data_IF_221878332371
#
_entry.id   IF_221878332371
#
_cell.length_a   1.000
_cell.length_b   1.000
_cell.length_c   1.000
_cell.angle_alpha   90.00
_cell.angle_beta   90.00
_cell.angle_gamma   90.00
#
_symmetry.space_group_name_H-M   'P 1'
#
loop_
_entity.id
_entity.type
_entity.pdbx_description
1 polymer ?
#
# COMPACT_ATOMS: atom_id res chain seq x y z
N UNK A 1 -60.98 65.81 25.60
CA UNK A 1 -60.86 66.87 24.64
C UNK A 1 -60.20 66.45 23.64
N UNK A 2 -60.98 65.61 22.58
CA UNK A 2 -60.41 66.10 20.96
C UNK A 2 -59.57 66.44 20.45
N UNK A 3 -59.18 65.79 19.51
CA UNK A 3 -59.49 65.56 18.35
C UNK A 3 -58.46 64.48 17.11
N UNK A 4 -59.22 63.77 16.68
CA UNK A 4 -59.10 63.83 15.31
C UNK A 4 -57.93 63.87 14.67
N UNK A 5 -57.42 63.83 13.52
CA UNK A 5 -57.26 63.59 12.03
C UNK A 5 -56.45 62.17 11.29
N UNK A 6 -56.94 61.18 10.95
CA UNK A 6 -57.11 61.15 9.27
C UNK A 6 -55.95 61.21 8.41
N UNK A 7 -55.54 59.72 8.33
CA UNK A 7 -55.42 59.08 7.22
C UNK A 7 -54.14 59.42 5.99
N UNK A 8 -53.36 58.59 5.19
CA UNK A 8 -52.32 58.82 4.06
C UNK A 8 -51.99 56.90 3.81
N UNK A 9 -52.65 56.57 3.03
CA UNK A 9 -52.26 55.24 2.79
C UNK A 9 -51.78 54.99 1.59
N UNK A 10 -50.47 55.18 1.54
CA UNK A 10 -49.28 54.70 0.44
C UNK A 10 -49.17 53.08 0.14
N UNK A 11 -50.19 52.81 -0.95
CA UNK A 11 -49.45 51.64 -1.62
C UNK A 11 -47.83 52.13 -2.16
N UNK A 12 -46.91 50.86 -1.68
CA UNK A 12 -45.75 50.65 -2.19
C UNK A 12 -45.90 48.91 -2.79
N UNK A 13 -45.71 49.10 -4.18
CA UNK A 13 -45.79 47.90 -4.84
C UNK A 13 -44.56 47.29 -4.60
N UNK A 14 -44.00 46.69 -3.59
CA UNK A 14 -43.00 45.82 -3.50
C UNK A 14 -42.69 44.61 -4.71
N UNK A 15 -42.13 45.00 -5.99
CA UNK A 15 -41.61 43.86 -7.08
C UNK A 15 -40.89 42.72 -5.90
N UNK A 16 -41.19 41.68 -5.84
CA UNK A 16 -40.64 40.28 -5.74
C UNK A 16 -40.32 39.72 -6.77
N UNK A 17 -38.55 40.16 -6.38
CA UNK A 17 -37.71 39.58 -7.25
C UNK A 17 -37.32 37.94 -6.55
N UNK A 18 -37.78 37.33 -7.56
CA UNK A 18 -37.81 35.39 -7.13
C UNK A 18 -36.28 35.57 -7.72
N UNK A 19 -35.36 35.53 -6.98
CA UNK A 19 -33.86 35.21 -6.43
C UNK A 19 -34.43 33.60 -6.89
N UNK A 20 -33.95 32.81 -8.12
CA UNK A 20 -33.78 31.60 -8.16
C UNK A 20 -32.42 31.22 -7.54
N UNK A 21 -32.21 30.94 -6.38
CA UNK A 21 -30.92 29.86 -5.45
C UNK A 21 -31.26 28.79 -6.36
N UNK A 22 -30.21 28.82 -7.15
CA UNK A 22 -29.80 27.59 -7.70
C UNK A 22 -28.84 27.15 -6.62
N UNK A 23 -29.46 26.35 -6.06
CA UNK A 23 -28.89 25.36 -5.24
C UNK A 23 -27.38 24.28 -5.97
N UNK A 24 -26.50 24.86 -5.46
CA UNK A 24 -25.08 24.21 -6.19
C UNK A 24 -25.43 22.75 -4.93
N UNK A 25 -25.78 21.91 -5.76
CA UNK A 25 -26.18 20.38 -4.57
C UNK A 25 -24.08 20.10 -4.86
N UNK A 26 -23.94 20.19 -3.60
CA UNK A 26 -22.60 19.55 -3.35
C UNK A 26 -22.78 17.73 -4.17
N UNK A 27 -22.03 17.45 -4.73
CA UNK A 27 -22.20 16.04 -5.04
C UNK A 27 -21.58 15.76 -4.01
N UNK A 28 -22.29 14.54 -3.74
CA UNK A 28 -21.89 13.58 -3.02
C UNK A 28 -20.73 13.01 -3.16
N UNK A 29 -19.24 13.33 -2.23
CA UNK A 29 -18.25 12.78 -2.53
C UNK A 29 -18.37 10.77 -2.43
N UNK A 30 -18.14 10.08 -3.87
CA UNK A 30 -17.92 8.50 -2.55
C UNK A 30 -16.70 8.22 -2.40
N UNK A 31 -16.90 7.57 -1.06
CA UNK A 31 -15.38 6.87 -0.63
C UNK A 31 -15.08 5.86 -0.98
N UNK A 32 -14.05 5.90 -1.63
CA UNK A 32 -13.63 4.20 -1.72
C UNK A 32 -12.41 3.96 -1.11
N UNK A 33 -12.55 2.89 -0.03
CA UNK A 33 -11.54 2.39 0.95
C UNK A 33 -10.18 1.39 -0.07
N UNK A 34 -9.45 1.98 0.14
CA UNK A 34 -7.92 1.09 -0.73
C UNK A 34 -7.11 0.42 0.26
N UNK A 35 -7.03 -1.09 0.67
CA UNK A 35 -5.81 -1.63 1.66
C UNK A 35 -4.89 -1.38 0.94
N UNK A 36 -3.37 -1.06 0.71
CA UNK A 36 -2.39 -1.15 0.36
C UNK A 36 -1.36 -1.66 1.12
N UNK A 37 -0.13 -2.17 0.75
CA UNK A 37 0.82 -2.52 1.17
C UNK A 37 1.51 -1.66 1.70
N UNK A 38 2.00 -1.30 2.43
CA UNK A 38 3.24 0.10 3.14
C UNK A 38 4.64 0.20 2.17
N UNK A 39 4.89 -0.36 1.41
CA UNK A 39 5.74 -0.17 0.28
C UNK A 39 5.28 0.44 -0.58
N UNK A 40 3.95 0.71 -0.91
CA UNK A 40 3.25 1.29 -1.49
C UNK A 40 3.27 3.08 -1.19
N UNK A 41 3.25 3.09 0.32
CA UNK A 41 2.55 4.55 0.55
C UNK A 41 2.95 6.02 -0.47
N UNK A 42 4.21 6.22 -0.61
CA UNK A 42 4.77 7.18 -1.90
C UNK A 42 3.95 7.16 -2.79
N UNK A 43 3.98 6.14 -3.58
CA UNK A 43 3.62 6.04 -4.69
C UNK A 43 2.19 6.30 -4.78
N UNK A 44 1.68 5.72 -4.24
CA UNK A 44 -0.20 6.08 -4.14
C UNK A 44 -0.51 7.55 -3.56
N UNK A 45 0.24 8.08 -2.49
CA UNK A 45 -0.09 8.97 -2.01
C UNK A 45 -0.11 10.16 -3.40
N UNK A 46 0.54 9.97 -4.29
CA UNK A 46 1.19 10.57 -5.21
C UNK A 46 0.11 10.26 -6.52
N UNK A 47 -0.36 9.31 -6.72
CA UNK A 47 -1.45 8.81 -7.30
C UNK A 47 -2.64 9.52 -7.12
N UNK A 48 -2.96 9.20 -5.39
CA UNK A 48 -4.38 9.89 -4.73
C UNK A 48 -4.34 11.39 -5.66
N UNK A 49 -3.47 12.35 -5.39
CA UNK A 49 -3.38 13.31 -5.85
C UNK A 49 -3.83 13.61 -7.14
N UNK A 50 -2.95 13.16 -8.13
CA UNK A 50 -3.26 12.81 -9.90
C UNK A 50 -4.75 12.12 -10.14
N UNK A 51 -5.50 11.70 -9.46
CA UNK A 51 -6.82 10.82 -9.50
C UNK A 51 -7.96 11.80 -8.86
N UNK A 52 -7.22 12.57 -8.48
CA UNK A 52 -8.85 13.91 -7.82
C UNK A 52 -8.97 14.66 -8.59
N UNK A 53 -8.04 14.91 -10.20
CA UNK A 53 -7.71 15.67 -11.39
C UNK A 53 -8.34 14.86 -11.96
N UNK A 54 -9.16 13.46 -12.37
CA UNK A 54 -9.73 12.45 -13.02
C UNK A 54 -10.97 12.29 -12.41
N UNK A 55 -11.42 12.33 -11.28
CA UNK A 55 -12.35 11.37 -10.49
C UNK A 55 -12.79 12.42 -9.49
N UNK A 56 -13.08 13.51 -9.77
CA UNK A 56 -13.11 14.73 -8.45
C UNK A 56 -14.07 14.22 -7.43
N UNK A 57 -14.96 13.53 -7.95
CA UNK A 57 -16.42 12.93 -7.23
C UNK A 57 -15.89 11.83 -6.57
N UNK A 58 -14.87 11.28 -6.43
CA UNK A 58 -14.03 10.21 -5.35
C UNK A 58 -12.83 10.61 -4.62
N UNK A 59 -13.07 9.95 -3.31
CA UNK A 59 -12.25 10.45 -2.56
C UNK A 59 -11.77 8.55 -1.71
N UNK A 60 -10.45 9.08 -3.03
CA UNK A 60 -9.54 7.35 -2.03
C UNK A 60 -9.06 7.33 -0.70
N UNK A 61 -9.60 6.67 0.10
CA UNK A 61 -9.11 6.09 1.80
C UNK A 61 -8.12 5.23 1.75
N UNK A 62 -7.33 5.65 2.21
CA UNK A 62 -5.84 4.53 1.99
C UNK A 62 -5.99 3.80 3.57
N UNK A 63 -5.55 2.63 3.42
CA UNK A 63 -5.22 2.29 5.09
C UNK A 63 -3.41 1.43 4.68
N UNK A 64 -2.30 1.68 5.07
CA UNK A 64 -1.19 1.18 4.51
C UNK A 64 -0.64 0.40 5.90
N UNK A 65 -0.26 -0.87 5.02
CA UNK A 65 0.36 -1.79 6.67
C UNK A 65 0.74 -2.85 6.07
N UNK A 66 1.28 -3.90 6.38
CA UNK A 66 1.88 -5.46 6.02
C UNK A 66 0.06 -5.87 5.52
N UNK A 67 0.40 -6.22 4.10
CA UNK A 67 -0.20 -7.28 3.45
C UNK A 67 -1.13 -8.40 4.35
N UNK A 68 0.00 -8.99 5.25
CA UNK A 68 -0.61 -9.91 6.47
C UNK A 68 -1.64 -9.01 7.34
N UNK A 69 -1.61 -8.40 7.81
CA UNK A 69 -2.17 -7.38 8.70
C UNK A 69 -3.22 -7.00 8.18
N UNK A 70 -3.25 -6.12 6.86
CA UNK A 70 -4.47 -5.76 5.96
C UNK A 70 -6.10 -7.27 5.71
N UNK A 71 -5.17 -8.42 5.41
CA UNK A 71 -5.79 -9.74 4.86
C UNK A 71 -6.55 -9.81 6.13
N UNK A 72 -5.73 -9.86 7.68
CA UNK A 72 -6.29 -10.32 8.52
C UNK A 72 -7.38 -9.63 9.34
N UNK A 73 -7.70 -8.23 8.79
CA UNK A 73 -8.76 -6.70 9.17
C UNK A 73 -9.82 -7.11 8.10
N UNK A 74 -9.63 -7.42 6.77
CA UNK A 74 -10.49 -8.21 5.53
C UNK A 74 -11.00 -9.02 6.34
N UNK A 75 -10.49 -10.26 6.72
CA UNK A 75 -11.58 -11.94 7.50
C UNK A 75 -12.24 -11.60 7.91
N UNK A 76 -11.87 -9.92 9.28
CA UNK A 76 -12.34 -9.45 10.30
C UNK A 76 -13.57 -8.77 10.06
N UNK A 77 -13.69 -8.39 8.83
CA UNK A 77 -14.85 -7.66 8.25
C UNK A 77 -14.95 -5.90 8.29
N UNK A 78 -13.65 -6.02 8.52
CA UNK A 78 -13.12 -4.25 8.00
C UNK A 78 -13.77 -4.03 6.35
N UNK A 79 -14.31 -2.67 6.62
CA UNK A 79 -14.91 -2.21 5.05
C UNK A 79 -13.40 -1.67 4.24
N UNK A 80 -13.51 -2.76 3.06
CA UNK A 80 -12.59 -2.54 2.04
C UNK A 80 -13.00 -3.16 0.67
N UNK A 81 -12.65 -1.82 -0.31
CA UNK A 81 -12.81 -2.11 -1.87
C UNK A 81 -12.36 -2.54 -2.67
N UNK A 82 -10.79 -2.01 -2.46
CA UNK A 82 -9.76 -2.45 -3.08
C UNK A 82 -8.71 -3.07 -2.64
N UNK A 83 -7.86 -4.07 -2.51
CA UNK A 83 -6.78 -4.68 -2.37
C UNK A 83 -5.68 -4.80 -3.19
N UNK A 84 -4.23 -4.32 -2.39
CA UNK A 84 -3.36 -4.55 -2.79
C UNK A 84 -2.32 -4.93 -2.06
N UNK A 85 -1.74 -6.33 -2.38
CA UNK A 85 -0.98 -7.04 -1.43
C UNK A 85 0.61 -6.95 -2.36
N UNK A 86 1.72 -7.23 -1.15
CA UNK A 86 2.86 -7.11 -1.49
C UNK A 86 3.25 -8.73 -2.26
N UNK A 87 2.55 -9.38 -2.37
CA UNK A 87 2.74 -11.17 -2.43
C UNK A 87 1.28 -11.77 -2.85
N UNK A 88 1.81 -12.44 -3.79
CA UNK A 88 0.54 -13.64 -4.18
C UNK A 88 -0.23 -14.23 -3.15
N UNK A 89 0.95 -14.86 -1.77
CA UNK A 89 0.00 -15.35 -0.52
C UNK A 89 -1.14 -14.70 -0.06
N UNK A 90 -0.93 -13.82 -0.05
CA UNK A 90 -2.31 -13.18 1.14
C UNK A 90 -3.17 -12.60 0.26
N UNK A 91 -3.19 -12.48 -1.06
CA UNK A 91 -4.22 -12.36 -1.72
C UNK A 91 -4.92 -13.77 -2.28
N UNK A 92 -3.73 -15.18 -2.79
CA UNK A 92 -4.54 -16.24 -1.97
C UNK A 92 -4.99 -16.69 -1.27
N UNK A 93 -4.90 -16.31 0.09
CA UNK A 93 -5.77 -16.89 1.09
C UNK A 93 -7.12 -16.28 1.00
N UNK A 94 -7.70 -14.97 0.45
CA UNK A 94 -8.62 -14.90 0.25
C UNK A 94 -9.22 -14.58 -1.13
N UNK A 95 -8.91 -15.63 -1.65
CA UNK A 95 -9.50 -16.05 -3.23
C UNK A 95 -9.99 -17.63 -3.09
N UNK A 96 -11.36 -17.68 -3.50
CA UNK A 96 -11.59 -19.14 -3.15
C UNK A 96 -10.83 -20.15 -4.02
N UNK A 97 -10.33 -19.35 -5.29
CA UNK A 97 -10.09 -19.97 -6.78
C UNK A 97 -8.45 -20.72 -6.44
N UNK A 98 -7.78 -20.37 -5.36
CA UNK A 98 -6.44 -20.32 -5.13
C UNK A 98 -6.54 -21.74 -4.66
N UNK A 99 -5.36 -22.46 -4.77
CA UNK A 99 -5.05 -23.81 -4.01
C UNK A 99 -5.26 -23.76 -2.15
N UNK A 100 -6.43 -24.53 -2.20
CA UNK A 100 -6.79 -24.75 -1.05
C UNK A 100 -5.36 -25.29 0.37
N UNK A 101 -4.81 -25.37 -0.09
CA UNK A 101 -4.06 -25.65 0.87
C UNK A 101 -3.25 -24.44 1.23
N UNK A 102 -3.10 -22.80 0.33
CA UNK A 102 -2.67 -21.43 0.57
C UNK A 102 -4.75 -20.85 1.17
N UNK A 103 -5.56 -21.24 1.02
CA UNK A 103 -6.91 -20.90 1.20
C UNK A 103 -7.11 -21.84 1.86
N UNK A 104 -6.80 -22.19 3.31
CA UNK A 104 -6.98 -23.32 3.91
C UNK A 104 -8.60 -22.99 4.76
N UNK A 105 -9.13 -21.45 5.04
CA UNK A 105 -10.38 -21.55 5.23
C UNK A 105 -11.19 -21.23 4.35
N UNK A 106 -11.23 -21.43 3.19
CA UNK A 106 -12.01 -21.05 1.92
C UNK A 106 -12.84 -20.18 1.80
N UNK A 107 -11.86 -19.23 1.69
CA UNK A 107 -12.29 -17.50 1.80
C UNK A 107 -12.95 -16.73 1.00
N UNK A 108 -13.44 -16.46 0.68
CA UNK A 108 -14.38 -15.37 -1.01
C UNK A 108 -14.42 -14.51 -1.17
N UNK A 109 -13.05 -13.55 -1.24
CA UNK A 109 -13.25 -12.11 -0.99
C UNK A 109 -13.59 -11.57 -2.32
N UNK A 110 -12.33 -12.53 -2.96
CA UNK A 110 -11.51 -11.67 -4.23
C UNK A 110 -12.81 -11.83 -5.66
N UNK A 111 -12.93 -10.58 -5.82
CA UNK A 111 -13.54 -10.58 -7.00
C UNK A 111 -12.42 -10.90 -8.44
N UNK A 112 -12.67 -12.33 -9.02
CA UNK A 112 -11.81 -13.08 -9.98
C UNK A 112 -12.06 -12.28 -10.84
N UNK A 113 -12.91 -11.70 -11.93
CA UNK A 113 -12.69 -10.69 -12.89
C UNK A 113 -11.79 -9.65 -12.73
N UNK A 114 -11.49 -9.05 -11.63
CA UNK A 114 -10.49 -7.93 -11.28
C UNK A 114 -9.42 -8.10 -10.69
N UNK A 115 -9.23 -9.18 -10.38
CA UNK A 115 -7.82 -9.89 -10.15
C UNK A 115 -7.03 -9.78 -11.43
N UNK A 116 -5.39 -9.11 -10.94
CA UNK A 116 -4.37 -8.71 -11.45
C UNK A 116 -3.33 -8.95 -11.21
N UNK A 117 -2.22 -9.02 -11.39
CA UNK A 117 -0.51 -8.60 -11.11
C UNK A 117 -0.45 -7.31 -11.43
N UNK A 118 -0.03 -6.38 -10.47
CA UNK A 118 0.01 -4.97 -10.80
C UNK A 118 1.06 -4.66 -11.44
N UNK A 119 2.34 -5.11 -10.51
CA UNK A 119 3.56 -4.81 -10.33
C UNK A 119 4.72 -5.81 -10.13
N UNK A 120 6.00 -5.74 -10.10
CA UNK A 120 6.91 -6.25 -9.42
C UNK A 120 7.98 -5.10 -8.55
N UNK A 121 8.46 -5.95 -8.10
CA UNK A 121 9.67 -5.35 -7.50
C UNK A 121 10.54 -6.20 -6.62
N UNK A 122 12.05 -5.64 -5.74
CA UNK A 122 13.04 -6.89 -6.12
C UNK A 122 13.05 -6.43 -4.49
N UNK A 123 14.06 -7.64 -3.59
CA UNK A 123 14.87 -7.91 -2.60
C UNK A 123 16.13 -7.09 -2.61
N UNK A 124 16.22 -6.71 -2.00
CA UNK A 124 17.56 -5.85 -1.77
C UNK A 124 18.13 -5.71 0.04
N UNK A 125 19.20 -5.90 0.19
CA UNK A 125 20.07 -5.27 1.36
C UNK A 125 20.84 -4.29 1.32
N UNK A 126 19.42 -3.22 2.40
CA UNK A 126 20.35 -2.09 2.83
C UNK A 126 20.75 -1.92 3.66
N UNK A 127 21.42 -1.18 4.31
CA UNK A 127 22.35 -0.52 5.50
C UNK A 127 22.01 1.26 6.03
N UNK A 128 22.38 1.48 6.82
CA UNK A 128 22.50 2.67 7.27
C UNK A 128 23.42 3.64 6.70
N UNK A 129 23.27 4.93 6.64
CA UNK A 129 24.30 5.71 6.18
C UNK A 129 25.68 5.64 6.55
N UNK A 130 26.43 5.39 5.82
CA UNK A 130 28.26 5.44 6.07
C UNK A 130 28.30 3.65 6.50
N UNK A 131 27.53 2.53 6.34
CA UNK A 131 27.68 1.05 5.89
C UNK A 131 29.09 1.50 7.69
N UNK A 132 28.30 1.50 8.78
CA UNK A 132 29.19 1.11 9.81
C UNK A 132 29.94 -0.33 9.77
N UNK A 133 29.34 -1.15 9.31
CA UNK A 133 29.48 -2.85 9.98
C UNK A 133 30.49 -3.22 8.34
N UNK A 134 30.31 -2.42 7.53
CA UNK A 134 30.99 -2.66 6.10
C UNK A 134 30.14 -3.92 5.79
N UNK A 135 29.52 -4.14 5.45
CA UNK A 135 28.56 -5.26 4.98
C UNK A 135 28.19 -4.41 3.29
N UNK A 136 28.96 -5.70 2.56
CA UNK A 136 28.55 -5.75 1.30
C UNK A 136 27.56 -6.72 0.30
N UNK A 137 27.56 -7.97 1.32
CA UNK A 137 26.33 -8.70 0.73
C UNK A 137 25.79 -9.50 1.31
N UNK A 138 24.51 -10.08 0.97
CA UNK A 138 24.51 -11.26 1.49
C UNK A 138 24.60 -12.08 2.41
N UNK A 139 25.92 -12.46 2.02
CA UNK A 139 26.73 -13.48 2.34
C UNK A 139 27.43 -12.92 3.98
N UNK A 140 27.34 -12.07 3.82
CA UNK A 140 28.19 -10.73 5.10
C UNK A 140 27.55 -11.09 6.43
N UNK A 141 26.18 -11.49 6.32
CA UNK A 141 25.27 -11.71 7.17
C UNK A 141 25.44 -12.91 8.02
N UNK A 142 26.34 -13.87 6.94
CA UNK A 142 26.75 -14.99 8.15
C UNK A 142 28.10 -14.82 8.89
N UNK A 143 28.61 -13.46 8.74
CA UNK A 143 29.69 -13.03 9.69
C UNK A 143 29.90 -12.46 10.68
N UNK A 144 31.24 -12.60 11.48
CA UNK A 144 30.98 -11.26 12.66
C UNK A 144 30.98 -9.97 12.39
N UNK A 145 30.74 -9.52 10.84
CA UNK A 145 30.77 -7.61 10.59
C UNK A 145 28.83 -7.60 11.05
N UNK A 146 27.98 -8.41 10.93
CA UNK A 146 26.32 -8.53 11.45
C UNK A 146 26.40 -8.37 13.27
N UNK A 147 26.01 -7.54 13.89
CA UNK A 147 25.15 -7.81 15.33
C UNK A 147 24.09 -7.74 15.27
N UNK A 148 23.20 -7.12 14.68
CA UNK A 148 21.65 -6.71 14.30
C UNK A 148 21.23 -6.89 12.62
N UNK A 149 20.33 -7.33 12.78
CA UNK A 149 19.67 -7.40 11.09
C UNK A 149 18.18 -7.24 11.55
N UNK A 150 17.66 -6.16 10.49
CA UNK A 150 15.58 -6.20 10.68
C UNK A 150 15.22 -6.78 9.84
N UNK A 151 14.26 -7.72 9.85
CA UNK A 151 13.19 -8.03 9.12
C UNK A 151 12.03 -7.76 9.30
N UNK A 152 10.76 -7.97 8.15
CA UNK A 152 9.38 -8.18 8.15
C UNK A 152 9.05 -9.00 9.01
N UNK A 153 8.39 -9.27 10.23
CA UNK A 153 7.86 -10.44 10.86
C UNK A 153 7.10 -10.97 9.96
N UNK A 154 6.34 -11.96 9.96
CA UNK A 154 5.77 -13.45 9.69
C UNK A 154 4.26 -13.23 9.03
N UNK A 155 3.81 -11.13 9.17
CA UNK A 155 2.61 -10.85 8.40
C UNK A 155 3.43 -9.98 7.45
N UNK A 156 4.62 -9.70 7.50
CA UNK A 156 5.41 -8.59 6.31
C UNK A 156 5.60 -9.51 5.51
N UNK A 157 5.38 -9.33 3.89
CA UNK A 157 5.67 -9.96 2.82
C UNK A 157 6.87 -10.27 2.25
N UNK A 158 8.11 -9.50 2.46
CA UNK A 158 9.59 -9.00 2.57
C UNK A 158 9.84 -9.81 3.64
N UNK A 159 9.27 -10.23 4.70
CA UNK A 159 9.74 -10.86 5.69
C UNK A 159 10.06 -12.57 5.01
N UNK A 160 8.67 -12.87 4.63
CA UNK A 160 8.75 -14.63 4.29
C UNK A 160 10.03 -14.62 3.10
N UNK A 161 10.48 -13.00 2.30
CA UNK A 161 11.47 -13.10 1.02
C UNK A 161 12.48 -13.46 1.78
N UNK A 162 12.73 -12.23 2.93
CA UNK A 162 13.87 -12.38 3.93
C UNK A 162 14.05 -13.76 4.57
N UNK A 163 13.51 -14.47 4.84
CA UNK A 163 13.48 -15.47 5.83
C UNK A 163 13.85 -16.67 4.41
N UNK A 164 13.15 -16.73 3.24
CA UNK A 164 13.66 -17.79 2.06
C UNK A 164 15.36 -17.16 1.50
N UNK A 165 15.61 -16.19 1.35
CA UNK A 165 16.92 -15.41 1.49
C UNK A 165 17.79 -16.32 2.01
N UNK A 166 17.67 -16.13 3.62
CA UNK A 166 18.66 -16.41 4.60
C UNK A 166 18.74 -18.20 4.81
N UNK A 167 17.67 -18.65 4.23
CA UNK A 167 17.42 -20.29 4.27
C UNK A 167 18.53 -20.80 2.99
N UNK A 168 18.49 -19.94 2.17
CA UNK A 168 18.80 -20.76 0.64
C UNK A 168 20.17 -20.22 0.92
N UNK A 169 20.74 -19.27 1.87
CA UNK A 169 22.03 -19.19 2.47
C UNK A 169 22.50 -19.76 3.24
N UNK A 170 21.40 -20.74 3.83
CA UNK A 170 22.31 -21.50 5.42
C UNK A 170 22.62 -20.57 6.24
N UNK A 171 22.05 -19.64 6.86
CA UNK A 171 22.36 -18.60 7.56
C UNK A 171 21.11 -18.64 8.51
N UNK A 172 20.14 -18.65 8.04
CA UNK A 172 18.87 -18.39 9.32
C UNK A 172 19.11 -18.50 10.54
N UNK A 173 18.99 -20.17 10.30
CA UNK A 173 19.13 -20.35 12.27
C UNK A 173 19.90 -20.25 12.98
N UNK A 174 21.53 -20.09 12.32
CA UNK A 174 22.55 -19.27 13.10
C UNK A 174 22.03 -18.41 13.65
N UNK A 175 21.61 -17.29 12.51
CA UNK A 175 21.11 -15.55 13.30
C UNK A 175 20.22 -15.71 14.49
N UNK A 176 19.33 -16.51 14.21
CA UNK A 176 18.10 -16.59 15.09
C UNK A 176 18.80 -17.08 16.47
N UNK A 177 19.91 -18.09 16.57
CA UNK A 177 20.47 -18.66 17.72
C UNK A 177 21.27 -17.88 18.17
N UNK A 178 21.87 -17.16 18.06
CA UNK A 178 22.88 -16.11 17.55
C UNK A 178 21.97 -14.92 18.63
N UNK A 179 20.50 -14.50 18.25
CA UNK A 179 19.48 -13.89 18.46
C UNK A 179 20.03 -12.03 17.92
N UNK A 180 20.56 -12.51 16.67
CA UNK A 180 21.01 -11.36 15.59
C UNK A 180 20.02 -10.55 14.81
N UNK A 181 18.41 -10.99 15.10
CA UNK A 181 17.40 -10.65 13.94
C UNK A 181 16.56 -9.82 15.30
N UNK A 182 15.49 -8.73 14.91
CA UNK A 182 14.58 -7.83 15.12
C UNK A 182 13.59 -7.99 13.98
N UNK A 183 12.23 -7.87 14.54
CA UNK A 183 10.92 -7.65 13.50
C UNK A 183 10.81 -6.41 13.76
N UNK A 184 10.70 -5.87 12.34
CA UNK A 184 9.19 -4.41 12.26
C UNK A 184 7.63 -5.45 12.19
N UNK A 185 6.97 -4.86 11.92
CA UNK A 185 5.46 -4.83 11.70
C UNK A 185 4.99 -4.84 10.35
N UNK A 186 5.87 -3.95 9.90
CA UNK A 186 5.63 -3.50 8.16
C UNK A 186 6.75 -2.96 7.84
N UNK A 187 7.22 -2.74 6.43
CA UNK A 187 8.46 -2.58 5.65
C UNK A 187 8.81 -1.45 5.96
N UNK A 188 7.89 0.10 6.66
CA UNK A 188 8.46 1.43 6.70
C UNK A 188 8.96 1.17 8.04
N UNK A 189 8.36 0.29 8.92
CA UNK A 189 9.39 -0.12 10.47
C UNK A 189 11.13 -0.15 10.22
N UNK A 190 11.18 -1.61 9.27
CA UNK A 190 11.93 -1.93 8.93
C UNK A 190 13.09 -0.84 8.17
N UNK A 191 12.32 -0.59 7.36
CA UNK A 191 12.88 0.82 6.94
C UNK A 191 13.54 1.79 7.90
N UNK A 192 12.86 2.43 8.45
CA UNK A 192 12.98 3.23 9.75
C UNK A 192 14.18 2.43 10.45
N UNK A 193 14.19 1.54 10.89
CA UNK A 193 15.50 0.99 12.26
C UNK A 193 16.36 1.59 11.21
N UNK A 194 16.69 0.73 10.03
CA UNK A 194 18.19 1.06 9.06
C UNK A 194 18.62 2.55 9.17
N UNK A 195 17.05 3.35 8.72
CA UNK A 195 17.13 4.66 8.63
C UNK A 195 18.12 5.38 9.83
N UNK A 196 17.29 5.29 10.66
CA UNK A 196 17.97 5.16 12.06
C UNK A 196 19.68 4.79 12.55
N UNK A 197 19.92 3.80 11.87
CA UNK A 197 21.14 2.88 12.22
C UNK A 197 20.85 2.41 13.76
N UNK A 198 19.81 2.17 14.05
CA UNK A 198 19.35 0.91 14.90
C UNK A 198 19.81 -0.22 15.06
N UNK A 199 19.78 -1.02 13.78
CA UNK A 199 20.47 -2.25 13.04
C UNK A 199 21.61 -1.81 12.19
N UNK A 200 22.65 -2.79 12.31
CA UNK A 200 23.39 -2.69 10.68
C UNK A 200 23.25 -2.72 9.69
N UNK A 201 22.07 -3.81 9.19
CA UNK A 201 21.28 -4.21 8.05
C UNK A 201 19.91 -4.20 8.07
N UNK A 202 19.13 -4.31 6.87
CA UNK A 202 17.74 -4.57 7.14
C UNK A 202 18.04 -5.24 5.23
N UNK A 203 16.61 -6.07 5.77
CA UNK A 203 16.28 -6.57 4.50
C UNK A 203 14.90 -6.00 4.08
N UNK A 204 14.60 -5.16 2.77
CA UNK A 204 13.70 -4.51 2.23
C UNK A 204 13.30 -4.79 1.02
N UNK A 205 12.18 -4.16 0.40
CA UNK A 205 12.08 -3.54 -1.25
C UNK A 205 13.34 -2.51 -1.49
N UNK A 206 13.66 -3.05 -2.79
CA UNK A 206 14.44 -1.49 -3.81
C UNK A 206 13.93 -0.44 -3.87
N UNK A 207 12.22 -0.42 -3.75
CA UNK A 207 11.57 0.98 -3.72
C UNK A 207 11.50 1.76 -2.51
N UNK A 208 11.36 1.11 -1.26
CA UNK A 208 11.46 1.27 0.10
C UNK A 208 12.73 2.38 0.21
N UNK A 209 14.17 1.03 -0.14
CA UNK A 209 15.92 1.55 0.15
C UNK A 209 15.62 3.19 -0.69
N UNK A 210 15.12 3.21 -2.25
CA UNK A 210 15.16 4.70 -2.75
C UNK A 210 14.29 5.15 -1.92
N UNK A 211 13.13 5.17 -1.67
CA UNK A 211 12.17 6.09 -1.30
C UNK A 211 12.79 6.96 0.19
N UNK A 212 13.90 5.81 0.60
CA UNK A 212 14.21 7.11 2.04
C UNK A 212 15.71 7.09 1.76
N UNK A 213 16.50 6.68 0.88
CA UNK A 213 17.47 7.11 0.55
C UNK A 213 18.65 6.68 0.84
N UNK A 214 18.57 5.05 0.97
CA UNK A 214 19.68 3.90 1.85
C UNK A 214 20.39 3.31 0.88
N UNK A 215 21.32 3.39 1.63
CA UNK A 215 22.27 2.47 0.41
C UNK A 215 22.44 1.23 0.20
N UNK A 216 21.77 0.53 -0.70
CA UNK A 216 21.55 -0.62 -1.22
C UNK A 216 23.31 -1.26 -1.23
N UNK A 217 23.55 -2.50 -0.84
CA UNK A 217 24.75 -2.85 -1.22
C UNK A 217 24.34 -4.60 -1.59
N UNK A 218 23.62 -4.82 -1.83
CA UNK A 218 22.98 -6.34 -2.66
C UNK A 218 21.68 -6.25 -2.93
N UNK A 219 21.36 -7.62 -3.92
CA UNK A 219 20.11 -7.25 -4.50
C UNK A 219 19.71 -8.79 -4.83
N UNK A 220 18.94 -9.44 -4.11
CA UNK A 220 18.24 -10.76 -4.31
C UNK A 220 18.41 -10.95 -5.97
N UNK A 221 19.01 -12.17 -6.29
CA UNK A 221 18.30 -12.94 -7.22
C UNK A 221 17.48 -14.14 -7.56
N UNK A 222 17.27 -14.82 -8.67
CA UNK A 222 16.06 -15.72 -8.52
C UNK A 222 16.71 -17.37 -8.01
N UNK A 223 18.05 -17.30 -7.42
CA UNK A 223 18.18 -18.39 -6.75
C UNK A 223 18.44 -18.51 -5.49
N UNK A 224 18.29 -16.87 -4.63
CA UNK A 224 18.01 -16.69 -3.27
C UNK A 224 16.52 -16.48 -2.83
N UNK A 225 15.55 -15.41 -4.01
CA UNK A 225 14.41 -15.89 -3.40
C UNK A 225 13.94 -15.86 -4.75
N UNK A 226 11.96 -16.26 -4.65
CA UNK A 226 11.10 -16.10 -5.96
C UNK A 226 10.70 -14.42 -5.98
N UNK A 227 10.58 -14.15 -7.59
CA UNK A 227 10.00 -12.89 -7.86
C UNK A 227 8.86 -12.55 -7.30
N UNK A 228 9.31 -11.66 -6.93
CA UNK A 228 8.16 -10.20 -5.99
C UNK A 228 6.45 -9.60 -6.88
N UNK A 229 5.72 -10.27 -6.48
CA UNK A 229 4.84 -9.69 -7.61
C UNK A 229 3.53 -9.16 -6.62
N UNK A 230 2.68 -7.95 -6.78
CA UNK A 230 2.24 -7.52 -6.24
C UNK A 230 0.81 -7.62 -6.88
N UNK A 231 0.00 -8.58 -6.23
CA UNK A 231 -1.45 -8.89 -6.97
C UNK A 231 -2.22 -7.62 -6.33
N UNK A 232 -3.85 -7.22 -7.37
CA UNK A 232 -4.67 -6.04 -6.80
C UNK A 232 -6.13 -6.81 -7.25
N UNK A 233 -6.83 -6.49 -6.14
CA UNK A 233 -8.19 -6.94 -6.72
C UNK A 233 -9.18 -5.87 -6.23
N UNK A 234 -10.44 -5.79 -6.93
CA UNK A 234 -11.87 -5.49 -6.01
C UNK A 234 -12.04 -6.11 -5.17
N UNK A 235 -12.67 -6.07 -4.15
CA UNK A 235 -13.41 -7.09 -3.27
C UNK A 235 -14.70 -7.53 -3.59
N UNK A 236 -15.29 -8.45 -3.63
CA UNK A 236 -16.65 -9.26 -3.64
C UNK A 236 -17.53 -7.93 -2.45
N UNK A 237 -16.71 -7.62 -1.01
CA UNK A 237 -17.78 -7.16 -0.22
C UNK A 237 -17.59 -5.44 -0.23
N UNK A 238 -17.07 -4.95 -1.40
CA UNK A 238 -17.05 -4.03 -1.89
C UNK A 238 -18.26 -2.80 -1.77
N UNK A 239 -18.39 -2.01 -1.14
CA UNK A 239 -19.26 -1.25 -1.13
C UNK A 239 -19.61 -0.23 -2.20
N UNK A 240 -18.38 0.08 -3.00
CA UNK A 240 -18.19 0.88 -4.06
C UNK A 240 -17.66 0.26 -5.50
N UNK A 241 -17.73 -1.35 -6.01
CA UNK A 241 -17.56 -1.88 -6.45
C UNK A 241 -16.75 -0.91 -8.09
N UNK A 242 -17.85 -0.55 -8.39
CA UNK A 242 -17.28 0.37 -9.87
C UNK A 242 -16.60 1.40 -9.92
N UNK A 243 -16.47 2.31 -8.71
CA UNK A 243 -15.49 3.20 -8.45
C UNK A 243 -13.93 2.68 -7.75
N UNK A 244 -14.02 1.61 -7.52
CA UNK A 244 -12.94 1.05 -6.90
C UNK A 244 -12.24 -0.09 -8.16
N UNK A 245 -13.19 -0.21 -9.22
CA UNK A 245 -12.81 -1.07 -10.59
C UNK A 245 -11.99 -0.19 -11.36
N UNK A 246 -12.50 1.07 -11.56
CA UNK A 246 -12.51 2.82 -11.83
C UNK A 246 -10.62 3.15 -11.51
N UNK A 247 -10.96 3.15 -10.18
CA UNK A 247 -9.38 3.27 -10.16
C UNK A 247 -7.73 2.31 -10.20
N UNK A 248 -8.84 1.07 -9.93
CA UNK A 248 -8.01 0.13 -10.41
C UNK A 248 -7.55 -0.09 -11.87
N UNK A 249 -8.51 0.57 -12.83
CA UNK A 249 -7.91 0.25 -14.19
C UNK A 249 -7.20 1.82 -14.46
N UNK A 250 -7.07 2.84 -13.70
CA UNK A 250 -6.23 3.81 -13.33
C UNK A 250 -5.09 3.68 -13.23
N UNK A 251 -4.87 2.79 -12.17
CA UNK A 251 -3.33 2.22 -12.09
C UNK A 251 -2.50 1.68 -13.00
N UNK A 252 -2.88 1.22 -13.87
CA UNK A 252 -2.60 0.79 -15.27
C UNK A 252 -1.98 1.38 -16.48
N UNK A 253 -2.63 2.49 -16.44
CA UNK A 253 -2.00 4.08 -17.08
C UNK A 253 -1.08 4.32 -16.96
N UNK A 254 -0.31 4.64 -18.77
CA UNK A 254 1.21 5.47 -18.37
C UNK A 254 1.30 6.10 -17.74
N UNK A 255 0.71 7.30 -16.89
CA UNK A 255 0.48 7.98 -16.02
C UNK A 255 1.14 7.79 -14.83
N UNK A 256 0.56 6.80 -13.90
CA UNK A 256 0.74 6.05 -13.38
C UNK A 256 2.12 4.71 -13.09
N UNK A 257 2.24 4.35 -13.90
CA UNK A 257 3.25 3.43 -14.44
C UNK A 257 4.27 4.70 -14.36
N UNK A 258 5.02 5.53 -15.33
CA UNK A 258 5.44 6.34 -14.49
C UNK A 258 5.80 7.38 -13.24
N UNK A 259 4.79 7.42 -12.29
CA UNK A 259 5.27 7.34 -10.79
C UNK A 259 5.65 6.00 -10.13
N UNK A 260 5.45 4.87 -10.79
CA UNK A 260 5.93 3.48 -9.99
C UNK A 260 6.87 3.17 -10.25
N UNK A 261 7.70 3.21 -11.68
CA UNK A 261 9.13 2.64 -12.18
C UNK A 261 9.90 3.87 -12.21
N UNK A 262 9.47 5.41 -11.39
CA UNK A 262 10.41 6.39 -11.06
C UNK A 262 10.65 5.93 -9.59
N UNK A 263 10.49 5.25 -8.67
CA UNK A 263 10.72 4.80 -7.48
C UNK A 263 11.51 3.30 -7.28
N UNK A 264 11.60 2.72 -8.67
CA UNK A 264 11.83 1.27 -8.98
C UNK A 264 11.05 0.45 -8.89
N UNK A 265 9.63 0.14 -9.43
CA UNK A 265 8.43 -0.67 -9.43
C UNK A 265 8.70 -0.74 -10.63
N UNK A 266 8.12 -2.50 -11.37
CA UNK A 266 8.07 -2.40 -13.08
C UNK A 266 6.75 -3.18 -12.91
N UNK A 267 5.69 -2.36 -14.35
CA UNK A 267 4.74 -2.87 -14.64
C UNK A 267 4.69 -4.05 -15.08
N UNK A 268 4.01 -5.16 -14.53
CA UNK A 268 3.52 -6.74 -15.26
C UNK A 268 2.38 -6.31 -16.27
N UNK A 269 3.22 -6.84 -17.34
CA UNK A 269 2.43 -6.49 -19.10
C UNK A 269 1.03 -7.51 -18.88
N UNK A 270 -0.28 -6.54 -19.05
CA UNK A 270 -1.56 -7.92 -19.07
C UNK A 270 -1.51 -8.92 -20.14
N UNK A 271 -1.16 -9.91 -19.70
CA UNK A 271 -1.44 -11.35 -20.62
C UNK A 271 -2.79 -11.00 -21.41
#
# INVERSE_FOLDING_TARGET
MNTWKKAGALFLTGVFASGMCMGVSAEEQTDVVVFAAASMTETLTEIQEMYKEVEPNVNLVFTFDSSGTLKTQIEEGADCDLFISAAQKQMNQLDITADPSVNEKGLDFVDDATRMNLLENKVVLAVPEDNPADIQSFEDLGTDKLNLLCLGNEDVPVGAYSEEILTNLDILDQLEADKKITYGSNVKEVTTQISEGSVDAGIIYATDAYSAGLTIVDQADSDLCKQVIYPTAVLKTAEHPDEAKAFLDYLTTDACAEVFEGVGFTMVEAE
#
